data_IF_994638448288
#
_entry.id   IF_994638448288
#
_cell.length_a   1.000
_cell.length_b   1.000
_cell.length_c   1.000
_cell.angle_alpha   90.00
_cell.angle_beta   90.00
_cell.angle_gamma   90.00
#
_symmetry.space_group_name_H-M   'P 1'
#
loop_
_entity.id
_entity.type
_entity.pdbx_description
1 polymer ?
#
# COMPACT_ATOMS: atom_id res chain seq x y z
N UNK A 1 -6.15 6.79 -8.20
CA UNK A 1 -4.89 7.95 -8.34
C UNK A 1 -3.72 7.93 -8.95
N UNK A 2 -2.66 8.77 -9.11
CA UNK A 2 -1.68 9.13 -10.23
C UNK A 2 -0.85 9.81 -9.25
N UNK A 3 0.29 8.82 -9.68
CA UNK A 3 1.65 10.08 -9.14
C UNK A 3 2.86 9.71 -9.93
N UNK A 4 3.49 11.19 -10.55
CA UNK A 4 4.32 11.10 -11.15
C UNK A 4 6.11 11.48 -10.79
N UNK A 5 6.52 10.16 -11.09
CA UNK A 5 8.03 10.08 -9.96
C UNK A 5 9.23 11.07 -11.31
N UNK A 6 10.10 11.90 -10.15
CA UNK A 6 11.27 12.20 -11.48
C UNK A 6 12.63 11.40 -11.41
N UNK A 7 12.04 10.47 -12.22
CA UNK A 7 12.96 9.18 -12.03
C UNK A 7 12.55 7.82 -12.98
N UNK A 8 13.31 7.26 -13.52
CA UNK A 8 12.80 6.38 -14.71
C UNK A 8 12.36 4.65 -14.02
N UNK A 9 11.48 4.46 -14.75
CA UNK A 9 10.36 3.24 -13.99
C UNK A 9 11.71 2.22 -13.38
N UNK A 10 12.45 1.87 -14.15
CA UNK A 10 13.74 0.74 -13.58
C UNK A 10 13.91 1.09 -12.06
N UNK A 11 14.13 2.50 -11.58
CA UNK A 11 14.59 2.96 -10.63
C UNK A 11 13.44 2.78 -9.57
N UNK A 12 12.26 3.11 -9.93
CA UNK A 12 11.00 2.96 -8.99
C UNK A 12 10.53 1.31 -8.85
N UNK A 13 11.09 0.81 -10.09
CA UNK A 13 10.85 -0.91 -9.78
C UNK A 13 12.04 -1.52 -8.76
N UNK A 14 12.99 -0.61 -9.08
CA UNK A 14 14.16 -1.39 -8.09
C UNK A 14 14.20 -1.34 -6.20
N UNK A 15 13.21 -0.04 -6.02
CA UNK A 15 13.03 0.35 -4.78
C UNK A 15 12.09 -0.92 -4.51
N UNK A 16 11.36 -1.28 -4.92
CA UNK A 16 9.91 -1.97 -4.57
C UNK A 16 10.60 -3.47 -4.41
N UNK A 17 11.98 -3.82 -5.47
CA UNK A 17 12.51 -5.46 -5.09
C UNK A 17 13.33 -4.82 -3.94
N UNK A 18 13.69 -4.11 -3.53
CA UNK A 18 14.21 -3.87 -1.98
C UNK A 18 13.95 -3.94 -1.17
N UNK A 19 14.07 -4.54 -0.03
CA UNK A 19 14.23 -5.12 1.56
C UNK A 19 13.80 -3.87 2.07
N UNK A 20 14.94 -3.04 2.37
CA UNK A 20 15.15 -1.79 3.16
C UNK A 20 14.09 -0.97 2.96
N UNK A 21 14.01 -0.33 1.69
CA UNK A 21 12.83 0.57 1.37
C UNK A 21 11.29 0.09 1.85
N UNK A 22 10.94 -1.29 1.67
CA UNK A 22 10.03 -2.03 2.62
C UNK A 22 10.01 -1.39 4.33
N UNK A 23 10.97 -1.51 4.86
CA UNK A 23 11.30 -2.09 5.78
C UNK A 23 11.37 -0.17 6.78
N UNK A 24 11.97 0.78 5.53
CA UNK A 24 11.98 2.26 5.75
C UNK A 24 10.67 2.73 5.65
N UNK A 25 10.14 2.54 4.53
CA UNK A 25 8.55 2.92 4.31
C UNK A 25 7.66 2.83 5.21
N UNK A 26 7.51 1.58 5.84
CA UNK A 26 6.63 0.96 7.23
C UNK A 26 7.41 1.64 8.67
N UNK A 27 8.21 2.11 9.00
CA UNK A 27 8.83 2.63 9.83
C UNK A 27 8.28 4.22 9.60
N UNK A 28 7.99 4.66 8.68
CA UNK A 28 7.84 6.12 8.04
C UNK A 28 6.05 6.11 7.90
N UNK A 29 5.14 5.18 8.28
CA UNK A 29 3.83 5.11 8.27
C UNK A 29 2.87 5.53 9.11
N UNK A 30 3.39 5.62 10.27
CA UNK A 30 2.52 6.40 11.41
C UNK A 30 2.06 5.45 12.33
N UNK A 31 1.77 3.83 11.60
CA UNK A 31 1.24 2.93 12.48
C UNK A 31 1.94 2.96 13.61
N UNK A 32 1.10 2.40 14.69
CA UNK A 32 1.97 2.27 16.23
C UNK A 32 3.01 1.01 16.06
N UNK A 33 2.52 -0.10 15.57
CA UNK A 33 3.65 -1.33 15.07
C UNK A 33 3.68 -1.60 13.30
N UNK A 34 4.78 -2.05 12.80
CA UNK A 34 4.74 -2.39 11.39
C UNK A 34 5.87 -3.18 11.28
N UNK A 35 5.69 -4.38 10.35
CA UNK A 35 6.76 -5.16 10.10
C UNK A 35 6.18 -5.41 8.60
N UNK A 36 7.41 -5.73 7.97
CA UNK A 36 7.41 -6.87 6.91
C UNK A 36 7.57 -7.73 6.99
N UNK A 37 6.55 -8.88 6.68
CA UNK A 37 5.91 -9.91 6.95
C UNK A 37 7.21 -11.30 5.80
N UNK A 38 7.30 -10.83 4.38
CA UNK A 38 8.02 -11.52 3.76
C UNK A 38 8.11 -10.35 2.86
N UNK A 39 9.30 -10.58 1.94
CA UNK A 39 9.83 -9.96 0.51
C UNK A 39 10.29 -11.49 -0.32
N UNK A 40 9.88 -11.68 -1.16
CA UNK A 40 10.09 -13.19 -2.41
C UNK A 40 10.42 -12.29 -3.93
N UNK A 41 11.80 -12.18 -4.24
CA UNK A 41 12.22 -11.85 -5.97
C UNK A 41 11.93 -13.07 -6.12
N UNK A 42 11.26 -12.88 -7.58
CA UNK A 42 11.15 -14.18 -8.92
C UNK A 42 12.60 -14.06 -9.50
N UNK A 43 13.04 -15.20 -10.12
CA UNK A 43 13.85 -15.05 -11.34
C UNK A 43 13.45 -13.92 -12.50
N UNK A 44 12.37 -13.80 -12.90
CA UNK A 44 11.39 -12.35 -13.95
C UNK A 44 12.09 -11.20 -13.70
N UNK A 45 12.54 -10.77 -12.44
CA UNK A 45 12.05 -9.53 -11.60
C UNK A 45 11.15 -9.39 -11.28
N UNK A 46 10.43 -10.59 -10.99
CA UNK A 46 8.96 -10.18 -10.06
C UNK A 46 9.34 -9.86 -8.30
N UNK A 47 8.28 -9.13 -7.69
CA UNK A 47 8.59 -9.29 -6.37
C UNK A 47 7.01 -9.63 -5.60
N UNK A 48 7.17 -10.29 -4.66
CA UNK A 48 6.13 -10.44 -3.62
C UNK A 48 6.27 -9.97 -2.37
N UNK A 49 4.96 -9.28 -1.70
CA UNK A 49 5.79 -8.35 0.14
C UNK A 49 4.73 -8.38 0.26
N UNK A 50 4.13 -9.12 1.47
CA UNK A 50 3.58 -9.15 2.88
C UNK A 50 4.04 -8.45 3.89
N UNK A 51 2.97 -7.42 4.36
CA UNK A 51 3.34 -6.24 5.21
C UNK A 51 2.34 -6.67 6.47
N UNK A 52 2.16 -5.72 7.60
CA UNK A 52 1.52 -5.99 8.32
C UNK A 52 1.88 -5.02 8.93
N UNK A 53 0.09 -3.93 9.58
CA UNK A 53 0.18 -2.78 10.27
C UNK A 53 -0.41 -2.40 11.71
N UNK A 54 -0.08 -2.39 12.89
CA UNK A 54 -1.41 -2.41 13.48
C UNK A 54 -1.28 -1.06 14.36
N UNK A 55 -2.89 -0.59 14.28
CA UNK A 55 -3.57 0.92 15.34
C UNK A 55 -3.87 -0.02 16.23
N UNK A 56 -3.63 1.18 17.24
CA UNK A 56 -3.70 0.60 18.42
C UNK A 56 -5.79 1.38 18.89
N UNK A 57 -6.21 0.52 19.39
CA UNK A 57 -7.50 0.71 19.67
C UNK A 57 -8.40 2.32 19.74
N UNK A 58 -7.46 3.30 20.69
CA UNK A 58 -6.95 4.26 21.30
C UNK A 58 -7.08 5.24 20.30
N UNK A 59 -6.55 5.24 19.26
CA UNK A 59 -6.23 5.96 18.03
C UNK A 59 -7.52 5.94 16.87
N UNK A 60 -8.54 4.91 17.48
CA UNK A 60 -9.59 4.32 16.27
C UNK A 60 -10.88 5.53 16.51
N UNK A 61 -11.33 6.31 15.30
CA UNK A 61 -12.46 6.65 15.13
C UNK A 61 -13.49 5.98 15.81
N UNK A 62 -14.76 6.90 16.90
CA UNK A 62 -15.63 5.82 17.28
C UNK A 62 -16.26 4.86 16.14
N UNK A 63 -16.76 5.36 15.04
CA UNK A 63 -17.36 4.47 13.92
C UNK A 63 -16.89 3.33 13.55
N UNK A 64 -15.61 3.36 13.49
CA UNK A 64 -14.75 1.71 13.58
C UNK A 64 -14.88 1.26 14.97
N UNK A 65 -14.85 1.87 16.29
CA UNK A 65 -14.82 1.20 17.15
C UNK A 65 -16.32 0.78 17.28
N UNK A 66 -17.27 1.04 17.01
CA UNK A 66 -18.51 0.50 16.98
C UNK A 66 -18.74 -0.99 16.44
N UNK A 67 -17.83 -1.10 15.35
CA UNK A 67 -17.89 -2.52 14.75
C UNK A 67 -16.91 -3.24 15.11
N UNK A 68 -15.60 -2.86 15.33
CA UNK A 68 -14.22 -3.63 15.76
C UNK A 68 -13.79 -3.19 17.28
N UNK A 69 -13.82 -4.39 17.56
CA UNK A 69 -13.11 -4.35 19.54
C UNK A 69 -11.02 -4.84 19.01
N UNK A 70 -10.56 -3.96 19.79
CA UNK A 70 -9.24 -4.07 19.97
C UNK A 70 -8.56 -3.18 18.84
N UNK A 71 -6.95 -3.68 18.73
CA UNK A 71 -6.51 -2.89 17.78
C UNK A 71 -6.58 -3.64 16.48
N UNK A 72 -6.78 -2.74 15.50
CA UNK A 72 -6.75 -3.25 14.24
C UNK A 72 -5.42 -3.45 13.45
N UNK A 73 -5.58 -4.98 13.05
CA UNK A 73 -4.32 -5.90 12.58
C UNK A 73 -4.48 -5.80 11.11
N UNK A 74 -3.70 -4.86 10.12
CA UNK A 74 -4.17 -5.05 8.86
C UNK A 74 -2.99 -5.86 7.77
N UNK A 75 -3.11 -6.32 7.29
CA UNK A 75 -1.89 -7.28 6.36
C UNK A 75 -2.30 -6.48 5.25
N UNK A 76 -1.28 -6.30 4.49
CA UNK A 76 -1.37 -6.46 2.60
C UNK A 76 -0.16 -7.08 2.21
N UNK A 77 -0.61 -7.42 0.95
CA UNK A 77 -0.10 -8.21 0.06
C UNK A 77 0.28 -6.96 -1.30
N UNK A 78 1.47 -7.49 -1.40
CA UNK A 78 1.74 -6.90 -3.42
C UNK A 78 1.85 -7.61 -3.81
N UNK A 79 1.97 -7.98 -5.01
CA UNK A 79 2.46 -8.52 -6.25
C UNK A 79 3.13 -7.77 -7.60
N UNK A 80 4.16 -7.32 -7.47
CA UNK A 80 4.16 -6.76 -8.75
C UNK A 80 5.26 -7.81 -9.74
N UNK A 81 5.13 -7.44 -10.98
CA UNK A 81 6.02 -8.12 -12.09
C UNK A 81 6.87 -7.76 -12.19
N UNK A 82 8.20 -8.25 -12.85
CA UNK A 82 9.29 -8.11 -13.36
C UNK A 82 8.43 -6.69 -14.48
N UNK A 83 9.56 -6.21 -14.41
CA UNK A 83 9.82 -5.00 -16.03
C UNK A 83 9.50 -5.68 -17.01
N UNK A 84 8.77 -5.26 -17.99
CA UNK A 84 8.37 -5.71 -19.48
C UNK A 84 8.38 -4.16 -20.12
N UNK A 85 8.77 -3.85 -20.97
CA UNK A 85 8.91 -2.69 -22.13
C UNK A 85 8.59 -1.71 -21.23
N UNK A 86 9.25 -1.25 -20.34
CA UNK A 86 9.50 -0.33 -19.22
C UNK A 86 7.94 0.44 -18.53
N UNK A 87 7.69 -1.36 -18.21
CA UNK A 87 6.41 -1.30 -17.65
C UNK A 87 6.38 -2.42 -16.47
N UNK A 88 5.42 -2.08 -14.99
CA UNK A 88 5.34 -3.29 -14.23
C UNK A 88 3.98 -3.07 -13.64
N UNK A 89 3.04 -4.15 -13.81
CA UNK A 89 1.93 -4.22 -12.96
C UNK A 89 2.11 -4.61 -11.86
N UNK A 90 0.94 -4.33 -10.88
CA UNK A 90 0.82 -5.15 -9.01
C UNK A 90 -0.58 -5.26 -8.99
N UNK A 91 -0.92 -6.42 -8.27
CA UNK A 91 -2.08 -6.65 -7.36
C UNK A 91 -1.56 -6.44 -6.25
N UNK A 92 -3.05 -6.01 -5.49
CA UNK A 92 -2.45 -5.97 -3.81
C UNK A 92 -3.84 -5.91 -3.49
N UNK A 93 -3.57 -6.75 -2.69
CA UNK A 93 -4.59 -7.14 -1.22
C UNK A 93 -4.89 -6.48 -0.11
N UNK A 94 -5.65 -5.79 0.80
CA UNK A 94 -5.60 -5.71 1.95
C UNK A 94 -6.56 -6.29 2.67
N UNK A 95 -6.21 -6.88 4.26
CA UNK A 95 -7.28 -7.53 5.18
C UNK A 95 -6.84 -6.59 6.51
N UNK A 96 -8.62 -6.84 7.26
CA UNK A 96 -8.09 -6.35 8.68
C UNK A 96 -8.27 -7.81 9.43
N UNK A 97 -7.79 -7.97 10.63
CA UNK A 97 -7.64 -9.70 10.95
C UNK A 97 -9.10 -9.13 11.88
N UNK A 98 -10.15 -10.20 11.91
CA UNK A 98 -11.15 -9.98 12.87
C UNK A 98 -12.31 -9.34 12.09
N UNK A 99 -12.27 -8.28 11.20
CA UNK A 99 -13.32 -7.51 10.51
C UNK A 99 -13.78 -7.93 9.06
N UNK A 100 -14.63 -7.51 8.59
CA UNK A 100 -15.83 -7.86 6.99
C UNK A 100 -15.23 -7.32 6.43
N UNK A 101 -13.46 -6.74 6.00
CA UNK A 101 -13.38 -5.95 5.56
C UNK A 101 -12.36 -6.75 4.97
N UNK A 102 -12.21 -6.39 3.27
CA UNK A 102 -11.51 -6.38 2.04
C UNK A 102 -11.16 -4.91 1.30
N UNK A 103 -9.72 -5.08 1.02
CA UNK A 103 -9.67 -4.11 -0.10
C UNK A 103 -8.31 -5.00 -1.53
N UNK A 104 -9.25 -4.53 -2.65
CA UNK A 104 -8.24 -5.36 -3.73
C UNK A 104 -7.81 -4.05 -4.27
N UNK A 105 -6.70 -3.94 -4.43
CA UNK A 105 -6.23 -2.85 -6.17
C UNK A 105 -5.47 -3.30 -6.55
N UNK A 106 -4.82 -2.51 -7.82
CA UNK A 106 -4.63 -2.52 -8.92
C UNK A 106 -3.66 -1.41 -9.72
N UNK A 107 -1.92 -1.62 -9.07
CA UNK A 107 -1.38 -0.49 -9.68
C UNK A 107 -1.01 -0.97 -11.08
N UNK A 108 -0.39 0.17 -11.76
CA UNK A 108 0.11 0.07 -12.98
C UNK A 108 1.58 1.22 -12.88
N UNK A 109 2.90 0.81 -13.19
CA UNK A 109 4.03 1.46 -13.45
C UNK A 109 4.23 1.87 -14.73
N UNK A 110 4.55 3.05 -15.32
CA UNK A 110 5.02 3.25 -16.45
C UNK A 110 6.09 4.62 -16.94
N UNK A 111 6.25 4.29 -17.90
CA UNK A 111 7.06 5.42 -18.77
C UNK A 111 5.67 6.71 -18.46
N UNK A 112 6.42 7.51 -18.03
CA UNK A 112 6.18 9.14 -18.58
C UNK A 112 6.98 10.37 -18.66
N UNK A 113 6.33 11.60 -19.30
CA UNK A 113 7.20 12.38 -19.47
C UNK A 113 8.38 13.03 -18.53
N UNK A 114 7.65 12.80 -17.14
CA UNK A 114 8.65 13.20 -15.93
C UNK A 114 9.51 12.46 -15.05
N UNK A 115 9.26 10.68 -16.15
CA UNK A 115 10.51 10.13 -15.71
C UNK A 115 9.44 8.69 -15.30
N UNK A 116 8.56 8.20 -14.37
CA UNK A 116 8.13 7.19 -14.03
C UNK A 116 6.32 8.04 -13.85
N UNK A 117 5.15 6.91 -14.37
CA UNK A 117 3.44 7.46 -13.48
C UNK A 117 3.36 5.98 -13.12
N UNK A 118 3.50 5.96 -11.24
CA UNK A 118 2.25 5.37 -11.00
C UNK A 118 0.66 5.58 -10.69
N UNK A 119 -0.15 4.28 -11.14
CA UNK A 119 -1.02 4.73 -11.49
C UNK A 119 -2.14 3.57 -10.12
N UNK A 120 -2.77 3.93 -9.23
CA UNK A 120 -3.35 2.85 -8.52
C UNK A 120 -4.99 2.89 -8.48
N UNK A 121 -5.76 1.48 -8.54
CA UNK A 121 -7.43 1.79 -8.52
C UNK A 121 -7.03 0.83 -7.47
N UNK A 122 -8.70 1.06 -6.53
CA UNK A 122 -8.74 -0.10 -5.54
C UNK A 122 -10.25 0.11 -5.28
N UNK A 123 -10.52 -1.38 -5.15
CA UNK A 123 -12.21 -1.06 -4.27
C UNK A 123 -11.88 -1.76 -2.77
N UNK A 124 -12.76 -0.53 -2.21
CA UNK A 124 -13.55 -1.45 -0.82
C UNK A 124 -14.35 -2.26 -0.45
N UNK A 125 -14.28 -3.36 0.56
CA UNK A 125 -15.97 -4.04 0.10
C UNK A 125 -15.84 -4.03 1.95
N UNK A 126 -17.10 -3.99 2.89
CA UNK A 126 -17.69 -3.84 4.22
C UNK A 126 -18.22 -4.68 4.13
N UNK A 127 -18.17 -5.90 4.63
CA UNK A 127 -19.50 -6.63 4.54
C UNK A 127 -20.51 -5.99 6.42
N UNK A 128 -20.79 -5.12 6.27
CA UNK A 128 -21.83 -4.75 7.73
C UNK A 128 -23.01 -4.17 6.77
N UNK A 129 -24.29 -4.78 7.51
CA UNK A 129 -25.64 -4.37 7.20
C UNK A 129 -25.63 -2.99 7.23
N UNK A 130 -26.43 -2.17 6.82
CA UNK A 130 -26.83 -0.43 6.66
C UNK A 130 -25.87 0.18 7.04
N UNK A 131 -24.74 0.25 7.48
CA UNK A 131 -23.10 1.02 7.59
C UNK A 131 -22.46 0.94 6.69
N UNK A 132 -22.36 -0.51 5.98
CA UNK A 132 -21.00 -1.08 4.98
C UNK A 132 -20.76 0.31 4.30
N UNK A 133 -21.45 1.12 3.38
CA UNK A 133 -21.47 1.79 2.71
C UNK A 133 -20.24 3.39 3.01
N UNK A 134 -20.77 3.58 4.63
CA UNK A 134 -20.26 5.04 5.28
C UNK A 134 -18.78 4.22 5.92
N UNK A 135 -18.67 3.10 6.05
CA UNK A 135 -17.03 2.57 6.43
C UNK A 135 -16.56 2.35 5.04
N UNK A 136 -16.69 1.96 4.07
CA UNK A 136 -16.18 1.77 2.87
C UNK A 136 -15.92 3.35 2.65
N UNK A 137 -16.33 4.36 2.37
CA UNK A 137 -16.13 5.65 2.35
C UNK A 137 -14.87 6.37 2.96
N UNK A 138 -15.35 6.20 4.31
CA UNK A 138 -14.25 6.28 5.71
C UNK A 138 -12.70 5.20 5.08
N UNK A 139 -12.59 4.03 4.55
CA UNK A 139 -11.62 3.57 4.48
C UNK A 139 -11.17 4.07 3.81
N UNK A 140 -11.82 4.22 2.65
CA UNK A 140 -11.30 4.92 1.48
C UNK A 140 -10.87 5.86 1.22
N UNK A 141 -11.19 6.59 1.96
CA UNK A 141 -10.42 8.01 2.01
C UNK A 141 -8.80 8.01 2.81
N UNK A 142 -9.05 6.77 3.54
CA UNK A 142 -8.26 6.66 4.47
C UNK A 142 -6.81 5.91 3.89
N UNK A 143 -7.46 5.24 3.07
CA UNK A 143 -6.60 4.79 1.99
C UNK A 143 -5.73 5.72 0.86
N UNK A 144 -6.81 6.61 0.47
CA UNK A 144 -5.71 7.90 -0.47
C UNK A 144 -4.95 8.46 0.14
N UNK A 145 -5.13 9.16 1.53
CA UNK A 145 -4.05 9.51 2.60
C UNK A 145 -3.42 8.68 2.71
N UNK A 146 -3.22 7.49 3.18
CA UNK A 146 -1.89 6.36 3.20
C UNK A 146 -1.06 6.47 1.73
N UNK A 147 -1.90 6.04 0.68
CA UNK A 147 -1.09 6.00 -0.51
C UNK A 147 -0.15 7.53 -0.93
N UNK A 148 -0.89 8.59 -0.51
CA UNK A 148 -0.50 9.48 -0.66
C UNK A 148 0.91 9.99 0.08
N UNK A 149 0.79 9.51 1.19
CA UNK A 149 1.82 9.19 2.32
C UNK A 149 3.03 8.67 1.93
N UNK A 150 2.98 7.22 0.97
CA UNK A 150 3.83 6.47 0.91
C UNK A 150 4.64 6.67 -0.72
N UNK A 151 3.73 7.85 -1.67
CA UNK A 151 4.38 8.33 -2.58
C UNK A 151 5.55 9.02 -2.54
N UNK A 152 4.74 10.32 -1.50
CA UNK A 152 5.64 11.26 -0.93
C UNK A 152 7.33 10.09 -0.73
N UNK A 153 6.72 9.31 0.25
CA UNK A 153 8.36 8.54 0.88
C UNK A 153 9.13 8.08 -0.10
N UNK A 154 8.41 7.71 -1.00
CA UNK A 154 9.24 6.72 -2.69
C UNK A 154 9.74 7.89 -3.03
N UNK A 155 9.39 9.19 -3.50
CA UNK A 155 10.03 9.98 -3.67
C UNK A 155 11.35 10.61 -2.98
N UNK A 156 11.41 10.92 -2.04
CA UNK A 156 12.56 10.78 -1.31
C UNK A 156 13.13 9.61 -1.27
N UNK A 157 12.78 8.53 -1.09
CA UNK A 157 13.60 7.42 -0.90
C UNK A 157 14.64 7.54 -2.35
N UNK A 158 13.81 7.62 -3.53
CA UNK A 158 14.69 7.48 -4.60
C UNK A 158 15.59 8.42 -4.96
N UNK A 159 15.29 9.80 -4.32
CA UNK A 159 16.33 10.97 -4.12
C UNK A 159 17.27 10.97 -2.85
N UNK A 160 17.18 9.86 -2.50
CA UNK A 160 17.95 9.39 -1.58
C UNK A 160 17.93 10.21 -0.50
N UNK A 161 17.25 10.50 -0.18
CA UNK A 161 17.09 11.30 0.94
C UNK A 161 16.51 10.63 2.40
N UNK A 162 16.28 9.33 2.36
CA UNK A 162 16.00 8.90 3.78
C UNK A 162 17.00 8.05 3.73
#
# INVERSE_FOLDING_TARGET
MATDYDAGVGKVHSAFCDERYWVARLADSGADEARLDSITLGPDGSVDVVTTQVLRSTRLPALVTQFHRGDLEIQREESWTGLADDRADAVITGSISGAPVSVTGHAELEASDAGARLTFQADVTVRVPLVGGKLENFIGNQLLELLGAEQRFTTRWIAGEC
#
